data_IF_493704066666
#
_entry.id   IF_493704066666
#
_cell.length_a   1.000
_cell.length_b   1.000
_cell.length_c   1.000
_cell.angle_alpha   90.00
_cell.angle_beta   90.00
_cell.angle_gamma   90.00
#
_symmetry.space_group_name_H-M   'P 1'
#
loop_
_entity.id
_entity.type
_entity.pdbx_description
1 polymer ?
#
# COMPACT_ATOMS: atom_id res chain seq x y z
N UNK A 1 13.84 -18.29 -4.49
CA UNK A 1 12.96 -19.90 -5.07
C UNK A 1 11.85 -19.31 -5.33
N UNK A 2 11.18 -18.13 -5.33
CA UNK A 2 9.66 -17.83 -6.11
C UNK A 2 10.35 -18.01 -7.55
N UNK A 3 11.47 -17.03 -8.11
CA UNK A 3 12.00 -16.51 -9.30
C UNK A 3 12.35 -18.22 -10.27
N UNK A 4 12.81 -18.86 -9.70
CA UNK A 4 13.31 -20.45 -10.11
C UNK A 4 12.03 -21.23 -10.20
N UNK A 5 11.18 -20.93 -9.45
CA UNK A 5 9.82 -21.85 -9.70
C UNK A 5 8.86 -21.46 -10.63
N UNK A 6 9.18 -20.03 -11.17
CA UNK A 6 8.51 -19.97 -12.14
C UNK A 6 9.06 -19.28 -13.39
N UNK A 7 10.55 -19.65 -13.42
CA UNK A 7 11.36 -19.30 -14.32
C UNK A 7 10.59 -20.04 -15.80
N UNK A 8 10.41 -21.21 -15.65
CA UNK A 8 9.70 -22.05 -16.99
C UNK A 8 8.63 -20.91 -17.87
N UNK A 9 7.69 -20.59 -16.50
CA UNK A 9 6.38 -19.41 -16.77
C UNK A 9 7.04 -18.65 -17.66
N UNK A 10 8.20 -17.55 -16.76
CA UNK A 10 8.69 -16.42 -17.11
C UNK A 10 9.49 -17.01 -18.69
N UNK A 11 10.10 -17.64 -19.19
CA UNK A 11 10.57 -18.38 -20.24
C UNK A 11 9.57 -18.68 -21.58
N UNK A 12 8.52 -19.29 -21.04
CA UNK A 12 7.33 -19.46 -21.80
C UNK A 12 6.66 -18.31 -22.46
N UNK A 13 6.45 -17.08 -21.54
CA UNK A 13 6.11 -15.70 -21.56
C UNK A 13 6.67 -14.81 -22.42
N UNK A 14 8.45 -14.98 -22.23
CA UNK A 14 9.04 -14.78 -22.98
C UNK A 14 9.43 -15.08 -24.38
N UNK A 15 9.32 -16.67 -24.71
CA UNK A 15 9.42 -16.81 -26.30
C UNK A 15 8.15 -16.34 -26.71
N UNK A 16 6.64 -16.49 -26.07
CA UNK A 16 5.36 -15.70 -26.80
C UNK A 16 5.68 -14.40 -26.92
N UNK A 17 6.60 -13.86 -26.15
CA UNK A 17 6.46 -12.10 -26.12
C UNK A 17 7.09 -11.33 -27.59
N UNK A 18 8.38 -12.34 -27.61
CA UNK A 18 9.44 -12.28 -28.42
C UNK A 18 9.54 -12.96 -29.33
N UNK A 19 9.54 -14.31 -29.43
CA UNK A 19 9.41 -15.64 -30.05
C UNK A 19 8.57 -15.92 -31.07
N UNK A 20 7.33 -15.08 -31.11
CA UNK A 20 5.97 -15.29 -32.27
C UNK A 20 5.47 -17.12 -32.31
N UNK A 21 5.87 -17.63 -31.05
CA UNK A 21 5.19 -18.85 -30.81
C UNK A 21 4.84 -19.15 -29.28
N UNK A 22 3.40 -18.90 -29.59
CA UNK A 22 2.47 -18.95 -28.46
C UNK A 22 2.36 -20.71 -28.00
N UNK A 23 1.71 -21.13 -26.91
CA UNK A 23 1.54 -22.39 -26.73
C UNK A 23 -0.19 -22.70 -27.77
N UNK A 24 0.38 -23.34 -28.49
CA UNK A 24 -1.23 -23.98 -29.35
C UNK A 24 -2.16 -22.58 -30.40
N UNK A 25 -1.35 -22.43 -31.41
CA UNK A 25 -1.88 -22.32 -33.26
C UNK A 25 -2.50 -20.69 -32.97
N UNK A 26 -2.06 -20.25 -32.05
CA UNK A 26 -2.32 -18.51 -31.91
C UNK A 26 -1.54 -17.72 -32.79
N UNK A 27 -1.63 -17.07 -34.18
CA UNK A 27 -0.12 -15.97 -34.09
C UNK A 27 -0.85 -14.75 -33.17
N UNK A 28 0.56 -14.84 -32.12
CA UNK A 28 0.39 -13.75 -31.37
C UNK A 28 0.74 -12.39 -31.84
N UNK A 29 0.10 -11.82 -31.97
CA UNK A 29 -0.28 -9.78 -32.44
C UNK A 29 -0.16 -9.38 -31.11
N UNK A 30 1.31 -8.51 -30.95
CA UNK A 30 1.18 -7.84 -29.78
C UNK A 30 0.75 -6.76 -30.40
N UNK A 31 -0.44 -6.74 -29.93
CA UNK A 31 -1.40 -5.44 -30.01
C UNK A 31 -0.69 -4.22 -29.22
N UNK A 32 -0.14 -3.72 -30.47
CA UNK A 32 0.52 -2.29 -29.89
C UNK A 32 0.09 -1.14 -29.13
N UNK A 33 -1.46 -1.16 -29.23
CA UNK A 33 -2.75 -0.54 -28.81
C UNK A 33 -2.63 -0.65 -27.22
N UNK A 34 -2.49 -1.94 -26.63
CA UNK A 34 -2.63 -2.64 -25.77
C UNK A 34 -1.24 -1.70 -24.79
N UNK A 35 -0.25 -1.99 -25.39
CA UNK A 35 1.43 -1.43 -24.90
C UNK A 35 0.96 -0.08 -24.36
N UNK A 36 0.61 0.93 -25.70
CA UNK A 36 0.37 2.17 -25.69
C UNK A 36 -0.13 3.09 -24.57
N UNK A 37 -1.09 1.76 -24.20
CA UNK A 37 -2.50 2.52 -23.31
C UNK A 37 -2.02 1.91 -22.00
N UNK A 38 -1.16 1.12 -21.99
CA UNK A 38 -0.44 0.34 -20.70
C UNK A 38 0.41 1.35 -20.05
N UNK A 39 1.21 1.61 -20.88
CA UNK A 39 2.46 3.08 -20.55
C UNK A 39 1.76 4.40 -20.08
N UNK A 40 1.15 4.69 -20.44
CA UNK A 40 0.08 6.07 -19.50
C UNK A 40 -0.43 5.90 -18.51
N UNK A 41 -1.44 4.85 -18.20
CA UNK A 41 -2.13 4.26 -17.52
C UNK A 41 -1.29 4.00 -16.22
N UNK A 42 -0.17 3.40 -16.54
CA UNK A 42 0.85 2.71 -15.30
C UNK A 42 0.98 3.82 -14.67
N UNK A 43 1.63 4.96 -15.54
CA UNK A 43 2.77 6.18 -14.86
C UNK A 43 1.82 6.74 -14.09
N UNK A 44 0.18 7.59 -14.88
CA UNK A 44 -0.66 7.85 -14.27
C UNK A 44 -0.98 7.39 -12.57
N UNK A 45 -1.41 6.03 -12.58
CA UNK A 45 -1.66 5.12 -11.99
C UNK A 45 -0.49 5.20 -10.73
N UNK A 46 1.20 5.31 -10.80
CA UNK A 46 1.82 5.86 -10.06
C UNK A 46 2.11 7.22 -9.64
N UNK A 47 1.65 8.09 -10.13
CA UNK A 47 1.09 9.58 -9.90
C UNK A 47 0.07 9.77 -8.74
N UNK A 48 -1.18 8.79 -9.01
CA UNK A 48 -2.04 8.54 -8.07
C UNK A 48 -1.66 8.27 -6.81
N UNK A 49 -0.79 6.93 -6.73
CA UNK A 49 -0.44 6.48 -5.33
C UNK A 49 0.55 7.46 -4.89
N UNK A 50 1.09 8.25 -5.39
CA UNK A 50 2.11 9.56 -4.47
C UNK A 50 0.94 10.44 -4.40
N UNK A 51 0.30 10.79 -5.17
CA UNK A 51 -0.91 11.83 -4.33
C UNK A 51 -1.50 11.87 -3.31
N UNK A 52 -1.72 10.11 -3.34
CA UNK A 52 -2.35 9.32 -1.60
C UNK A 52 -1.17 10.14 -0.28
N UNK A 53 0.22 9.79 -0.52
CA UNK A 53 0.76 10.39 0.49
C UNK A 53 1.09 11.50 0.69
N UNK A 54 1.30 12.52 -0.54
CA UNK A 54 1.39 13.95 -0.49
C UNK A 54 0.44 14.84 -0.32
N UNK A 55 -1.11 14.32 -0.20
CA UNK A 55 -1.92 14.91 -0.32
C UNK A 55 -2.08 15.36 1.36
N UNK A 56 -2.43 14.57 2.14
CA UNK A 56 -2.74 14.42 3.29
C UNK A 56 -1.26 15.43 4.05
N UNK A 57 0.05 15.26 3.65
CA UNK A 57 1.43 16.06 4.30
C UNK A 57 0.89 17.67 3.80
N UNK A 58 0.60 18.01 2.70
CA UNK A 58 0.97 19.10 2.14
C UNK A 58 -0.84 19.64 2.71
N UNK A 59 -1.98 19.34 2.85
CA UNK A 59 -3.08 19.47 3.74
C UNK A 59 -3.07 19.95 5.14
N UNK A 60 -1.88 18.94 5.99
CA UNK A 60 -1.83 19.19 7.54
C UNK A 60 -0.72 20.60 7.44
N UNK A 61 0.20 20.99 6.44
CA UNK A 61 1.30 22.00 6.74
C UNK A 61 0.45 22.76 5.85
N UNK A 62 -0.68 22.85 4.96
CA UNK A 62 -1.33 24.22 5.05
C UNK A 62 -2.25 24.53 6.35
N UNK A 63 -2.73 23.87 7.37
CA UNK A 63 -3.56 23.63 8.50
C UNK A 63 -2.85 24.46 9.16
N UNK A 64 -1.71 23.79 9.30
CA UNK A 64 -0.91 24.44 10.64
C UNK A 64 -0.03 25.74 10.40
N UNK A 65 -0.30 26.25 9.41
CA UNK A 65 0.43 27.69 8.95
C UNK A 65 1.44 27.98 8.57
N UNK A 66 2.72 26.58 8.48
CA UNK A 66 3.69 26.79 8.39
C UNK A 66 4.41 26.85 7.33
N UNK A 67 4.86 27.84 7.09
CA UNK A 67 5.84 28.03 5.95
C UNK A 67 6.73 27.37 6.04
N UNK A 68 6.93 26.12 5.64
CA UNK A 68 8.69 25.52 5.73
C UNK A 68 9.32 25.79 4.57
N UNK A 69 10.71 25.96 4.36
CA UNK A 69 11.57 26.44 3.32
C UNK A 69 11.35 25.61 2.19
N UNK A 70 11.06 23.77 2.64
CA UNK A 70 10.72 23.14 1.46
C UNK A 70 9.17 22.52 1.71
N UNK A 71 8.65 22.92 0.36
CA UNK A 71 7.24 22.66 0.81
C UNK A 71 6.35 21.30 -0.09
N UNK A 72 6.52 20.58 0.58
CA UNK A 72 5.64 19.30 -0.30
C UNK A 72 4.71 19.65 -1.75
N UNK A 73 4.04 21.04 -1.63
CA UNK A 73 3.12 21.84 -2.92
C UNK A 73 4.16 21.67 -3.87
N UNK A 74 5.64 21.65 -3.57
CA UNK A 74 6.40 22.38 -5.09
C UNK A 74 7.21 20.79 -5.05
N UNK A 75 6.58 19.21 -5.02
CA UNK A 75 7.16 18.19 -5.39
C UNK A 75 6.24 18.41 -6.71
N UNK A 76 6.97 17.84 -8.03
CA UNK A 76 6.50 17.94 -9.38
C UNK A 76 6.01 16.47 -9.42
N UNK A 77 5.28 16.37 -10.36
CA UNK A 77 4.26 15.22 -10.89
C UNK A 77 5.14 14.20 -11.15
N UNK A 78 6.38 14.28 -11.90
CA UNK A 78 7.06 13.47 -12.28
C UNK A 78 7.90 12.36 -10.71
N UNK A 79 8.03 13.68 -9.79
CA UNK A 79 8.98 13.31 -8.23
C UNK A 79 7.74 12.25 -7.82
N UNK A 80 6.78 12.82 -7.76
CA UNK A 80 5.61 11.94 -6.98
C UNK A 80 5.99 10.82 -7.71
N UNK A 81 5.50 10.52 -8.93
CA UNK A 81 4.90 9.58 -9.79
C UNK A 81 6.78 8.26 -10.06
N UNK A 82 7.88 8.31 -9.69
CA UNK A 82 9.26 8.44 -9.59
C UNK A 82 9.39 7.84 -7.72
N UNK A 83 8.95 8.29 -7.29
CA UNK A 83 9.00 8.01 -5.21
C UNK A 83 7.98 6.80 -5.34
N UNK A 84 7.00 6.68 -6.01
CA UNK A 84 5.90 5.71 -5.46
C UNK A 84 6.01 4.08 -6.64
N UNK A 85 7.01 5.17 -8.30
CA UNK A 85 7.50 3.85 -8.90
C UNK A 85 9.07 2.86 -7.75
N UNK A 86 9.35 3.72 -7.27
CA UNK A 86 10.72 3.73 -6.39
C UNK A 86 10.47 2.49 -5.29
N UNK A 87 8.84 3.08 -4.49
CA UNK A 87 8.64 2.30 -3.19
C UNK A 87 8.23 1.08 -3.60
N UNK A 88 7.04 0.88 -4.93
CA UNK A 88 6.61 -0.11 -5.46
C UNK A 88 8.19 -1.35 -5.72
N UNK A 89 9.06 -0.79 -6.49
CA UNK A 89 10.11 -1.85 -6.51
C UNK A 89 10.52 -2.38 -5.71
N UNK A 90 11.28 -1.64 -4.66
CA UNK A 90 11.31 -2.30 -3.09
C UNK A 90 10.54 -2.98 -2.67
N UNK A 91 9.59 -2.69 -2.51
CA UNK A 91 8.38 -3.32 -1.64
C UNK A 91 8.62 -5.13 -2.31
N UNK A 92 8.72 -4.95 -3.65
CA UNK A 92 8.75 -6.11 -4.65
C UNK A 92 10.05 -6.68 -4.53
N UNK A 93 10.85 -6.00 -4.82
CA UNK A 93 12.84 -6.72 -4.84
C UNK A 93 13.01 -7.35 -3.25
N UNK A 94 12.72 -6.56 -2.35
CA UNK A 94 12.84 -7.11 -0.84
C UNK A 94 11.65 -7.60 -0.27
N UNK A 95 10.72 -8.93 0.04
CA UNK A 95 9.77 -9.48 0.33
C UNK A 95 10.13 -9.31 2.02
N UNK A 96 9.72 -8.21 2.35
CA UNK A 96 9.62 -7.85 3.90
C UNK A 96 8.44 -7.91 4.21
N UNK A 97 7.58 -7.75 3.59
CA UNK A 97 6.18 -7.39 3.90
C UNK A 97 6.14 -6.15 4.14
N UNK A 98 6.56 -5.20 3.82
CA UNK A 98 6.27 -3.51 3.34
C UNK A 98 6.89 -2.47 4.93
N UNK A 99 8.05 -3.33 5.46
CA UNK A 99 8.48 -2.70 5.84
C UNK A 99 10.06 -2.13 4.89
N UNK A 100 10.40 -2.87 4.07
CA UNK A 100 11.02 -2.07 3.15
C UNK A 100 11.52 -1.01 2.63
N UNK A 101 9.51 -0.76 2.24
CA UNK A 101 9.39 0.12 1.26
C UNK A 101 8.90 1.43 2.50
N UNK A 102 9.16 1.05 3.74
CA UNK A 102 8.69 2.07 4.86
C UNK A 102 10.19 2.78 4.87
N UNK A 103 11.16 1.71 5.50
CA UNK A 103 11.92 2.06 5.36
C UNK A 103 12.82 3.34 4.12
N UNK A 104 12.89 2.76 2.96
CA UNK A 104 12.72 3.70 1.47
C UNK A 104 11.82 5.17 1.51
N UNK A 105 10.78 4.95 2.07
CA UNK A 105 10.30 6.40 1.89
C UNK A 105 9.94 7.30 2.97
N UNK A 106 10.69 6.67 4.38
CA UNK A 106 11.13 7.58 5.42
C UNK A 106 12.57 7.74 4.87
N UNK A 107 13.64 7.28 4.39
CA UNK A 107 14.59 8.01 4.47
C UNK A 107 14.61 8.93 3.19
N UNK A 108 13.58 8.47 2.18
CA UNK A 108 13.51 9.64 1.14
C UNK A 108 12.87 11.22 1.31
N UNK A 109 11.43 10.78 2.17
CA UNK A 109 10.54 12.11 2.40
C UNK A 109 11.32 12.93 4.02
N UNK A 110 12.36 12.21 4.10
CA UNK A 110 13.50 12.99 5.24
C UNK A 110 13.67 14.66 4.59
N UNK A 111 14.13 14.56 3.22
CA UNK A 111 14.42 15.11 2.64
C UNK A 111 13.60 16.68 2.48
N UNK A 112 12.08 16.45 2.43
CA UNK A 112 11.30 17.20 2.60
C UNK A 112 10.62 17.01 4.15
N UNK A 113 11.21 17.47 5.36
CA UNK A 113 11.28 17.33 6.38
C UNK A 113 9.95 16.97 7.15
N UNK A 114 9.68 15.36 6.70
CA UNK A 114 8.83 14.73 7.23
C UNK A 114 9.47 13.61 8.15
N UNK A 115 9.04 13.68 9.51
CA UNK A 115 8.99 12.92 10.17
C UNK A 115 8.88 11.74 10.20
N UNK A 116 9.52 10.73 10.76
CA UNK A 116 9.90 9.03 10.96
C UNK A 116 7.81 8.72 11.08
N UNK A 117 7.47 9.18 12.54
CA UNK A 117 6.16 8.94 12.46
C UNK A 117 4.95 9.45 11.51
N UNK A 118 5.05 10.54 10.81
CA UNK A 118 4.49 11.35 9.86
C UNK A 118 4.46 10.29 8.83
N UNK A 119 5.22 9.86 8.17
CA UNK A 119 5.51 8.72 6.67
C UNK A 119 4.92 7.66 7.05
N UNK A 120 5.24 7.99 8.44
CA UNK A 120 4.36 6.10 9.01
C UNK A 120 2.90 6.24 8.76
N UNK A 121 2.19 7.38 9.27
CA UNK A 121 0.87 7.12 9.29
C UNK A 121 0.50 7.29 7.66
N UNK A 122 1.14 8.30 6.95
CA UNK A 122 0.77 8.48 5.53
C UNK A 122 1.17 6.65 4.94
N UNK A 123 1.77 5.54 4.95
CA UNK A 123 2.38 4.62 4.57
C UNK A 123 1.62 4.02 5.47
N UNK A 124 0.86 3.89 6.17
CA UNK A 124 -0.74 3.18 7.21
C UNK A 124 -2.13 3.47 6.40
N UNK A 125 -2.12 4.98 6.04
CA UNK A 125 -3.02 5.65 5.75
C UNK A 125 -3.60 5.30 3.98
N UNK A 126 -2.52 5.13 3.21
CA UNK A 126 -2.26 4.37 1.89
C UNK A 126 -2.87 3.00 1.93
N UNK A 127 -2.38 2.08 2.94
CA UNK A 127 -2.80 0.78 2.66
C UNK A 127 -4.26 0.64 3.30
N UNK A 128 -4.62 1.91 4.18
CA UNK A 128 -6.50 1.55 4.53
C UNK A 128 -7.26 1.90 3.71
N UNK A 129 -6.60 3.29 2.65
CA UNK A 129 -7.30 3.77 1.87
C UNK A 129 -7.70 2.72 0.90
N UNK A 130 -6.47 2.00 0.33
CA UNK A 130 -6.22 0.55 -0.72
C UNK A 130 -7.30 -0.39 -0.54
N UNK A 131 -7.05 -0.72 0.73
CA UNK A 131 -7.47 -1.90 0.90
C UNK A 131 -9.72 -1.71 1.42
N UNK A 132 -9.85 -0.02 1.96
CA UNK A 132 -11.23 0.03 1.54
C UNK A 132 -11.79 -0.02 0.14
N UNK A 133 -10.90 0.83 -0.90
CA UNK A 133 -11.28 0.77 -2.09
C UNK A 133 -11.36 -0.40 -2.66
N UNK A 134 -10.61 -1.15 -2.45
CA UNK A 134 -10.75 -2.61 -2.95
C UNK A 134 -12.02 -3.38 -2.42
N UNK A 135 -12.35 -3.47 -0.67
CA UNK A 135 -13.40 -4.13 -0.07
C UNK A 135 -14.49 -3.57 -0.67
N UNK A 136 -14.53 -1.90 -1.25
CA UNK A 136 -15.89 -1.59 -1.66
C UNK A 136 -16.20 -2.32 -3.07
N UNK A 137 -15.06 -2.10 -4.14
CA UNK A 137 -15.49 -2.92 -5.20
C UNK A 137 -15.43 -4.42 -5.14
N UNK A 138 -15.20 -5.18 -4.36
CA UNK A 138 -15.44 -6.72 -3.85
C UNK A 138 -16.85 -6.73 -3.48
N UNK A 139 -17.74 -6.19 -2.57
CA UNK A 139 -18.98 -5.37 -1.94
C UNK A 139 -19.49 -5.61 -3.63
N UNK A 140 -19.66 -4.61 -4.14
CA UNK A 140 -20.29 -4.24 -5.19
C UNK A 140 -20.33 -5.22 -6.30
N UNK A 141 -19.13 -6.28 -7.02
CA UNK A 141 -19.05 -7.23 -7.54
C UNK A 141 -19.87 -8.38 -6.89
N UNK A 142 -19.93 -8.84 -5.38
CA UNK A 142 -20.68 -9.35 -4.85
C UNK A 142 -22.50 -9.71 -5.24
N UNK A 143 -22.69 -8.16 -4.73
CA UNK A 143 -24.27 -7.63 -4.98
C UNK A 143 -24.50 -8.05 -6.18
N UNK A 144 -23.41 -7.26 -7.59
CA UNK A 144 -24.24 -7.70 -8.77
C UNK A 144 -24.14 -8.91 -9.32
N UNK A 145 -23.22 -9.74 -8.82
CA UNK A 145 -23.25 -11.17 -9.22
C UNK A 145 -24.71 -11.75 -8.38
N UNK A 146 -24.63 -11.69 -7.19
CA UNK A 146 -26.45 -12.27 -6.66
C UNK A 146 -27.30 -11.52 -7.23
N UNK A 147 -27.40 -10.47 -7.58
CA UNK A 147 -28.72 -9.51 -8.29
C UNK A 147 -29.03 -10.27 -9.67
N UNK A 148 -27.86 -10.35 -10.57
CA UNK A 148 -27.66 -10.85 -11.92
C UNK A 148 -28.19 -12.25 -12.09
N UNK A 149 -27.64 -13.02 -10.64
CA UNK A 149 -27.74 -14.76 -10.80
C UNK A 149 -26.85 -14.89 -11.60
N UNK A 150 -26.00 -13.83 -11.83
CA UNK A 150 -24.27 -14.91 -13.01
C UNK A 150 -23.53 -15.72 -12.15
N UNK A 151 -24.31 -16.37 -10.65
CA UNK A 151 -22.81 -17.23 -10.03
C UNK A 151 -22.79 -18.67 -10.89
N UNK A 152 -21.94 -19.03 -11.12
CA UNK A 152 -21.58 -20.08 -11.84
C UNK A 152 -21.92 -21.30 -11.10
N UNK A 153 -22.67 -22.31 -11.59
CA UNK A 153 -23.89 -23.41 -10.78
C UNK A 153 -22.20 -24.30 -10.43
N UNK A 154 -22.35 -24.13 -9.13
CA UNK A 154 -21.25 -24.51 -7.86
C UNK A 154 -20.29 -23.69 -7.41
N UNK A 155 -20.42 -22.63 -7.94
CA UNK A 155 -19.30 -21.47 -7.42
C UNK A 155 -19.98 -20.91 -6.21
N UNK A 156 -21.33 -20.90 -5.66
CA UNK A 156 -21.38 -19.85 -4.50
C UNK A 156 -20.88 -20.28 -3.36
N UNK A 157 -19.90 -21.02 -3.14
CA UNK A 157 -19.15 -21.21 -1.88
C UNK A 157 -18.34 -20.38 -2.27
N UNK A 158 -17.80 -19.42 -3.48
CA UNK A 158 -16.17 -18.81 -3.79
C UNK A 158 -16.96 -17.42 -2.82
N UNK A 159 -18.64 -17.34 -3.45
CA UNK A 159 -19.15 -15.63 -3.08
C UNK A 159 -19.35 -15.85 -1.31
N UNK A 160 -19.41 -16.93 -0.87
CA UNK A 160 -19.24 -16.76 0.65
C UNK A 160 -17.57 -16.73 1.38
N UNK A 161 -17.05 -17.35 0.48
CA UNK A 161 -15.89 -17.35 1.02
C UNK A 161 -15.35 -16.30 1.03
N UNK A 162 -14.95 -15.31 -0.11
CA UNK A 162 -14.80 -14.22 -0.18
C UNK A 162 -15.52 -13.04 0.38
N UNK A 163 -16.99 -13.17 0.67
CA UNK A 163 -17.24 -12.75 1.85
C UNK A 163 -17.13 -12.48 3.15
N UNK A 164 -16.95 -13.41 3.56
CA UNK A 164 -16.40 -13.96 4.93
C UNK A 164 -14.71 -13.61 5.28
N UNK A 165 -13.59 -13.13 3.55
CA UNK A 165 -12.55 -12.84 4.34
C UNK A 165 -13.18 -11.12 3.80
N UNK A 166 -13.61 -10.72 3.19
CA UNK A 166 -13.96 -9.21 3.57
C UNK A 166 -14.54 -8.74 5.06
N UNK A 167 -15.05 -9.99 5.21
CA UNK A 167 -15.63 -9.23 7.18
C UNK A 167 -14.16 -9.40 7.60
N UNK A 168 -13.59 -10.53 7.67
CA UNK A 168 -12.29 -10.75 8.41
C UNK A 168 -11.45 -9.18 8.30
N UNK A 169 -11.42 -8.77 7.03
CA UNK A 169 -10.45 -8.09 6.89
C UNK A 169 -10.74 -6.50 7.31
N UNK A 170 -12.53 -6.56 7.54
CA UNK A 170 -12.70 -5.13 7.76
C UNK A 170 -12.75 -5.25 9.56
N UNK A 171 -13.29 -6.30 9.76
CA UNK A 171 -12.37 -6.66 10.77
C UNK A 171 -11.46 -5.78 11.89
N UNK A 172 -10.33 -6.83 10.83
CA UNK A 172 -8.40 -6.66 11.32
C UNK A 172 -8.77 -5.16 10.87
N UNK A 173 -9.36 -4.39 10.42
CA UNK A 173 -9.08 -2.37 10.28
C UNK A 173 -10.08 -1.88 11.48
N UNK A 174 -11.08 -2.10 11.35
CA UNK A 174 -11.10 -2.18 12.71
C UNK A 174 -10.59 -1.65 13.93
N UNK A 175 -10.16 -2.43 14.39
CA UNK A 175 -8.91 -3.85 15.51
C UNK A 175 -8.00 -2.66 15.82
N UNK A 176 -7.26 -2.53 14.22
CA UNK A 176 -5.76 -1.66 14.25
C UNK A 176 -6.77 -0.19 14.07
N UNK A 177 -7.35 0.78 13.80
CA UNK A 177 -7.89 1.79 14.15
C UNK A 177 -8.35 2.12 15.78
N UNK A 178 -8.84 1.17 16.41
CA UNK A 178 -9.29 1.04 17.74
C UNK A 178 -7.80 1.11 18.49
N UNK A 179 -6.60 0.17 18.27
CA UNK A 179 -5.64 0.42 18.69
C UNK A 179 -4.49 1.58 18.77
N UNK A 180 -4.68 2.28 17.34
CA UNK A 180 -3.86 3.19 16.90
C UNK A 180 -5.01 4.12 17.70
N UNK A 181 -5.94 4.48 17.95
CA UNK A 181 -6.94 5.75 18.58
C UNK A 181 -6.62 5.76 20.04
N UNK A 182 -6.16 4.83 20.78
CA UNK A 182 -6.14 4.91 22.20
C UNK A 182 -4.48 5.07 22.42
N UNK A 183 -3.96 5.73 23.66
CA UNK A 183 -2.61 6.24 23.56
C UNK A 183 -2.04 4.72 24.84
N UNK A 184 -3.40 4.15 25.59
CA UNK A 184 -2.53 3.36 26.41
C UNK A 184 -2.62 2.25 25.50
N UNK A 185 -3.60 2.01 23.97
CA UNK A 185 -2.77 0.66 23.54
C UNK A 185 -1.73 0.38 22.96
N UNK A 186 -1.46 1.95 21.98
CA UNK A 186 -0.27 2.17 21.49
C UNK A 186 1.15 2.21 22.62
N UNK A 187 0.65 2.36 23.93
CA UNK A 187 2.14 2.16 24.73
C UNK A 187 2.04 0.80 25.16
N UNK A 188 1.11 0.09 25.18
CA UNK A 188 0.91 -1.38 25.21
C UNK A 188 1.70 -2.18 23.97
N UNK A 189 1.21 -1.50 23.00
CA UNK A 189 2.03 -2.29 21.27
C UNK A 189 3.72 -1.96 21.59
N UNK A 190 3.72 -0.79 21.73
CA UNK A 190 5.30 -0.14 21.56
C UNK A 190 5.99 -1.32 23.36
N UNK A 191 5.36 -1.42 24.11
CA UNK A 191 6.19 -2.27 25.26
C UNK A 191 5.97 -3.78 24.61
N UNK A 192 4.82 -4.18 23.79
CA UNK A 192 5.13 -5.40 23.40
C UNK A 192 6.03 -5.83 22.03
N UNK A 193 6.13 -4.92 21.34
CA UNK A 193 7.05 -4.74 20.13
C UNK A 193 8.51 -4.54 20.54
N UNK A 194 8.97 -3.97 21.48
CA UNK A 194 10.38 -3.69 22.12
C UNK A 194 10.86 -4.91 22.49
N UNK A 195 9.69 -5.57 23.66
CA UNK A 195 9.67 -6.91 24.07
C UNK A 195 10.64 -7.88 23.63
N UNK A 196 9.09 -8.31 22.31
CA UNK A 196 9.32 -9.18 21.19
C UNK A 196 10.73 -9.21 20.56
N UNK A 197 10.79 -8.03 19.60
CA UNK A 197 11.95 -7.88 18.90
C UNK A 197 13.27 -8.07 19.77
N UNK A 198 13.68 -6.97 20.97
CA UNK A 198 14.76 -7.43 22.07
C UNK A 198 14.76 -9.14 22.23
N UNK A 199 13.69 -9.94 22.78
CA UNK A 199 13.79 -11.50 22.82
C UNK A 199 14.28 -12.08 21.91
N UNK A 200 14.13 -11.84 20.22
CA UNK A 200 14.01 -12.61 19.31
C UNK A 200 15.83 -12.32 18.61
N UNK A 201 16.02 -10.72 18.98
CA UNK A 201 17.48 -10.59 19.23
C UNK A 201 18.36 -11.16 19.51
N UNK A 202 18.05 -11.46 21.13
CA UNK A 202 18.34 -11.77 22.32
C UNK A 202 19.15 -13.63 21.82
N UNK A 203 17.97 -14.56 21.36
CA UNK A 203 17.75 -15.60 21.05
C UNK A 203 18.99 -15.76 19.76
N UNK A 204 19.00 -14.67 18.87
CA UNK A 204 19.60 -15.13 17.29
C UNK A 204 21.09 -15.13 17.57
N UNK A 205 21.12 -13.76 18.62
CA UNK A 205 22.85 -13.53 18.89
C UNK A 205 23.26 -13.79 20.03
N UNK A 206 22.66 -15.40 20.41
CA UNK A 206 23.12 -16.18 21.68
C UNK A 206 24.02 -15.29 22.68
N UNK A 207 22.92 -14.23 22.84
CA UNK A 207 23.22 -13.13 23.98
C UNK A 207 24.19 -12.20 23.75
N UNK A 208 24.49 -11.81 22.13
CA UNK A 208 25.89 -11.27 22.03
C UNK A 208 25.25 -9.63 21.95
N UNK A 209 24.22 -9.40 21.66
CA UNK A 209 22.99 -7.94 21.61
C UNK A 209 22.14 -8.59 22.77
N UNK A 210 21.90 -7.77 23.75
CA UNK A 210 20.95 -7.46 24.66
C UNK A 210 19.73 -6.46 23.93
N UNK A 211 19.90 -5.35 23.70
CA UNK A 211 19.20 -4.82 22.90
C UNK A 211 19.38 -3.84 22.03
N UNK A 212 18.46 -4.01 20.75
CA UNK A 212 18.40 -3.28 19.62
C UNK A 212 17.68 -2.14 19.63
N UNK A 213 16.75 -2.31 20.17
CA UNK A 213 15.59 -2.00 20.38
C UNK A 213 14.95 -0.55 21.24
N UNK A 214 15.37 0.39 21.53
CA UNK A 214 14.80 1.40 22.81
C UNK A 214 13.33 1.79 23.15
N UNK A 215 13.22 1.31 23.93
CA UNK A 215 11.27 1.39 24.31
C UNK A 215 11.01 2.94 24.34
N UNK A 216 11.83 3.83 24.62
CA UNK A 216 11.17 5.15 24.58
C UNK A 216 11.30 6.11 22.91
N UNK A 217 12.15 5.59 22.47
CA UNK A 217 12.22 5.75 20.93
C UNK A 217 11.02 5.51 20.11
N UNK A 218 10.79 4.02 20.19
CA UNK A 218 9.65 3.14 19.94
C UNK A 218 8.38 3.61 20.16
N UNK A 219 8.26 4.05 21.70
CA UNK A 219 6.93 5.02 22.32
C UNK A 219 6.92 6.22 21.51
N UNK A 220 7.73 7.04 21.24
CA UNK A 220 7.52 8.12 20.65
C UNK A 220 7.17 7.71 19.39
N UNK A 221 7.59 7.25 18.86
CA UNK A 221 7.51 6.77 17.08
C UNK A 221 5.79 6.44 16.78
N UNK A 222 5.61 5.49 18.04
CA UNK A 222 3.87 5.75 18.09
C UNK A 222 3.22 6.53 18.40
N UNK A 223 3.56 7.25 19.22
CA UNK A 223 3.11 8.29 19.62
C UNK A 223 2.67 9.27 18.93
N UNK A 224 3.83 9.83 18.17
CA UNK A 224 4.00 11.06 16.65
C UNK A 224 2.82 10.23 15.99
N UNK A 225 2.67 8.84 15.64
CA UNK A 225 1.31 8.42 14.82
C UNK A 225 0.81 8.53 15.06
N UNK A 226 -0.21 8.51 16.42
CA UNK A 226 -1.47 8.70 17.27
C UNK A 226 -2.05 10.03 17.03
N UNK A 227 -0.66 10.99 17.42
CA UNK A 227 -0.94 12.37 17.30
C UNK A 227 -1.61 13.12 16.00
N UNK A 228 -0.88 12.43 14.45
CA UNK A 228 -1.38 12.05 13.08
C UNK A 228 -2.83 11.85 12.64
N UNK A 229 -2.99 10.47 13.60
CA UNK A 229 -4.33 9.74 13.21
C UNK A 229 -5.37 10.76 13.91
N UNK A 230 -5.48 11.57 15.34
CA UNK A 230 -6.50 12.10 15.50
C UNK A 230 -6.18 13.42 15.04
N UNK A 231 -5.08 13.84 14.41
CA UNK A 231 -5.11 14.90 13.53
C UNK A 231 -6.00 14.87 12.38
N UNK A 232 -5.86 13.72 11.73
CA UNK A 232 -6.41 13.22 10.79
C UNK A 232 -8.09 12.85 10.77
N UNK A 233 -8.48 12.23 11.82
CA UNK A 233 -9.96 12.02 13.03
C UNK A 233 -10.74 13.32 12.89
N UNK A 234 -10.11 14.11 13.36
CA UNK A 234 -10.16 15.71 13.98
C UNK A 234 -10.88 16.95 12.37
N UNK A 235 -10.16 16.29 11.74
CA UNK A 235 -9.78 17.05 10.46
C UNK A 235 -10.29 16.65 9.13
N UNK A 236 -11.13 15.57 8.79
CA UNK A 236 -11.72 14.78 7.97
C UNK A 236 -11.12 15.72 6.22
N UNK A 237 -11.05 16.83 6.28
CA UNK A 237 -10.74 17.23 4.97
C UNK A 237 -9.38 16.92 4.40
N UNK A 238 -8.66 16.58 5.21
CA UNK A 238 -7.37 15.77 5.01
C UNK A 238 -7.29 14.89 4.49
N UNK A 239 -8.61 13.98 4.97
CA UNK A 239 -8.22 12.65 4.22
C UNK A 239 -9.63 12.50 2.69
N UNK A 240 -10.33 13.76 2.61
CA UNK A 240 -10.68 13.65 0.96
C UNK A 240 -9.71 13.36 -0.11
N UNK A 241 -8.83 14.59 -0.12
CA UNK A 241 -8.09 14.26 -1.24
C UNK A 241 -6.98 12.83 -1.16
N UNK A 242 -6.57 12.43 -0.20
CA UNK A 242 -5.92 10.78 -0.40
C UNK A 242 -7.16 9.97 -0.76
N UNK A 243 -8.54 9.80 -0.26
CA UNK A 243 -9.53 8.84 -0.70
C UNK A 243 -9.92 9.41 -2.46
N UNK A 244 -9.88 10.15 -2.85
CA UNK A 244 -10.39 10.43 -3.90
C UNK A 244 -8.86 9.95 -4.92
N UNK A 245 -7.81 9.89 -4.88
CA UNK A 245 -6.42 9.50 -5.24
C UNK A 245 -6.69 7.99 -5.23
N UNK A 246 -6.70 7.15 -4.08
CA UNK A 246 -6.78 6.33 -3.74
C UNK A 246 -8.04 5.30 -4.37
N UNK A 247 -9.14 5.73 -4.53
CA UNK A 247 -10.13 5.16 -5.42
C UNK A 247 -9.91 5.58 -6.67
N UNK A 248 -9.23 6.91 -7.37
CA UNK A 248 -8.67 6.39 -8.50
C UNK A 248 -7.84 5.67 -8.67
N UNK A 249 -6.65 4.93 -8.49
CA UNK A 249 -5.53 4.44 -7.70
C UNK A 249 -6.37 3.07 -8.21
N UNK A 250 -7.09 2.68 -7.59
CA UNK A 250 -7.92 1.02 -7.25
C UNK A 250 -8.57 0.85 -8.47
N UNK A 251 -9.34 2.05 -9.39
CA UNK A 251 -10.37 1.88 -10.56
C UNK A 251 -9.03 1.69 -11.81
N UNK A 252 -7.54 2.34 -11.70
CA UNK A 252 -6.46 1.97 -12.62
C UNK A 252 -6.03 0.75 -12.49
N UNK A 253 -6.01 0.37 -11.44
CA UNK A 253 -5.48 -1.22 -11.31
C UNK A 253 -6.24 -1.90 -11.59
N UNK A 254 -7.74 -2.08 -11.82
CA UNK A 254 -8.77 -2.72 -12.65
C UNK A 254 -8.55 -2.41 -13.50
N UNK A 255 -8.91 -1.62 -14.39
CA UNK A 255 -8.56 -1.26 -15.73
C UNK A 255 -7.02 -1.74 -16.46
N UNK A 256 -6.67 -1.76 -15.44
CA UNK A 256 -5.42 -2.63 -16.10
C UNK A 256 -5.46 -3.80 -16.55
N UNK A 257 -6.17 -5.04 -15.87
CA UNK A 257 -6.62 -5.78 -15.66
C UNK A 257 -7.61 -6.03 -16.96
N UNK A 258 -8.23 -5.36 -17.39
CA UNK A 258 -9.11 -5.45 -18.80
C UNK A 258 -8.77 -5.19 -19.87
N UNK A 259 -7.36 -4.21 -19.68
CA UNK A 259 -6.80 -3.98 -20.95
C UNK A 259 -5.71 -5.18 -21.31
N UNK A 260 -5.83 -6.02 -20.73
CA UNK A 260 -4.82 -7.24 -21.07
C UNK A 260 -5.50 -8.14 -20.83
N UNK A 261 -6.85 -8.66 -20.47
CA UNK A 261 -8.05 -9.28 -20.67
C UNK A 261 -8.34 -9.79 -22.57
#
# INVERSE_FOLDING_TARGET
>A
FVVWGAWDQITAAANCIFGGHCIEGGEFSINLLIVVLLIPEQLFMYYCAGKIFFAYMAGKQKAEGKKREKEVQKISTWELARISFELNFVNHAIPSGGVSGLGYITWRLKNYGATAGQVSFMYLLRYFITILANQTQTILAIIFLLVTGSVPNGAHWMVWAVGAMSVGIIAAMAILTAIVSSKKMIKWAAKKITSITNGIVRRVTFGKKEKVLDFDKVNQYFLDLHDDFITAKKDKKLLIQPLIWGFLYNFLEIATYEIVA
#
